data_IF_027094931104
#
_entry.id   IF_027094931104
#
_cell.length_a   1.000
_cell.length_b   1.000
_cell.length_c   1.000
_cell.angle_alpha   90.00
_cell.angle_beta   90.00
_cell.angle_gamma   90.00
#
_symmetry.space_group_name_H-M   'P 1'
#
loop_
_entity.id
_entity.type
_entity.pdbx_description
1 polymer ?
#
# COMPACT_ATOMS: atom_id res chain seq x y z
N UNK A 1 7.12 24.31 26.01
CA UNK A 1 8.39 23.67 24.75
C UNK A 1 8.06 22.42 24.56
N UNK A 2 8.85 21.31 25.40
CA UNK A 2 9.00 20.03 25.36
C UNK A 2 7.23 19.25 26.21
N UNK A 3 6.66 19.76 26.13
CA UNK A 3 5.11 19.29 26.43
C UNK A 3 4.37 19.22 24.88
N UNK A 4 4.68 20.66 24.20
CA UNK A 4 4.18 20.46 22.99
C UNK A 4 4.85 19.39 21.89
N UNK A 5 5.62 19.55 21.88
CA UNK A 5 6.89 18.49 20.60
C UNK A 5 6.33 16.85 21.41
N UNK A 6 5.83 16.42 22.76
CA UNK A 6 5.67 15.04 23.18
C UNK A 6 4.22 14.90 22.42
N UNK A 7 3.52 15.82 22.26
CA UNK A 7 2.10 16.09 22.26
C UNK A 7 1.68 15.92 20.57
N UNK A 8 2.45 16.46 20.10
CA UNK A 8 2.81 16.37 18.14
C UNK A 8 3.18 15.44 17.88
N UNK A 9 3.99 14.82 18.69
CA UNK A 9 4.69 13.48 18.52
C UNK A 9 4.15 11.84 18.40
N UNK A 10 3.02 12.18 19.59
CA UNK A 10 1.81 11.50 19.95
C UNK A 10 1.03 10.88 19.24
N UNK A 11 0.54 12.45 18.40
CA UNK A 11 -0.50 12.38 17.82
C UNK A 11 -0.37 12.12 16.22
N UNK A 12 1.00 11.91 16.08
CA UNK A 12 1.42 11.78 14.34
C UNK A 12 1.76 10.19 14.45
N UNK A 13 2.35 9.52 15.85
CA UNK A 13 1.73 7.75 15.93
C UNK A 13 0.90 7.46 15.93
N UNK A 14 -0.42 8.06 16.62
CA UNK A 14 -1.71 7.63 16.87
C UNK A 14 -2.32 7.77 14.96
N UNK A 15 -2.13 8.55 14.36
CA UNK A 15 -2.53 8.75 12.80
C UNK A 15 -1.95 7.37 12.21
N UNK A 16 -0.63 7.10 12.53
CA UNK A 16 0.10 6.47 10.93
C UNK A 16 -0.63 4.87 11.86
N UNK A 17 -0.62 4.60 13.06
CA UNK A 17 -1.12 3.29 13.44
C UNK A 17 -2.17 3.27 12.92
N UNK A 18 -3.51 4.25 12.94
CA UNK A 18 -4.82 4.20 12.33
C UNK A 18 -4.60 3.74 11.02
N UNK A 19 -3.86 4.43 10.10
CA UNK A 19 -3.96 4.12 8.60
C UNK A 19 -3.21 2.64 8.62
N UNK A 20 -2.18 2.37 9.27
CA UNK A 20 -1.98 0.70 9.28
C UNK A 20 -3.11 -0.64 9.35
N UNK A 21 -3.88 -0.31 10.68
CA UNK A 21 -4.77 -0.79 11.46
C UNK A 21 -5.85 -1.03 10.05
N UNK A 22 -6.32 0.56 9.33
CA UNK A 22 -7.26 0.36 7.89
C UNK A 22 -7.03 -0.56 7.13
N UNK A 23 -5.82 -0.46 6.74
CA UNK A 23 -4.78 -1.45 5.35
C UNK A 23 -4.86 -2.76 5.31
N UNK A 24 -4.53 -3.51 6.85
CA UNK A 24 -5.10 -4.40 7.50
C UNK A 24 -6.26 -4.63 6.97
N UNK A 25 -7.07 -4.21 8.01
CA UNK A 25 -8.73 -4.70 7.83
C UNK A 25 -9.00 -4.37 6.59
N UNK A 26 -8.57 -5.01 5.14
CA UNK A 26 -9.27 -5.03 4.12
C UNK A 26 -10.67 -5.89 4.20
N UNK A 27 -11.53 -5.92 2.76
CA UNK A 27 -12.30 -6.93 2.47
C UNK A 27 -11.98 -8.39 2.46
N UNK A 28 -11.11 -8.81 1.90
CA UNK A 28 -10.30 -10.06 1.86
C UNK A 28 -9.91 -10.38 3.38
N UNK A 29 -9.60 -9.82 4.19
CA UNK A 29 -9.31 -10.21 5.61
C UNK A 29 -10.61 -9.56 6.56
N UNK A 30 -11.44 -8.81 5.98
CA UNK A 30 -12.97 -9.26 7.06
C UNK A 30 -13.69 -10.81 6.60
N UNK A 31 -13.08 -11.04 5.41
CA UNK A 31 -14.23 -12.13 4.59
C UNK A 31 -13.14 -13.47 4.99
N UNK A 32 -12.08 -13.45 5.65
CA UNK A 32 -11.17 -14.46 5.76
C UNK A 32 -11.80 -14.76 7.45
N UNK A 33 -12.35 -13.73 8.65
CA UNK A 33 -12.23 -13.44 9.67
C UNK A 33 -14.20 -14.51 9.69
N UNK A 34 -14.50 -13.48 8.92
CA UNK A 34 -16.07 -14.70 8.69
C UNK A 34 -15.86 -16.17 8.37
N UNK A 35 -15.54 -16.02 7.65
CA UNK A 35 -15.02 -17.42 7.03
C UNK A 35 -14.36 -18.48 8.27
N UNK A 36 -13.74 -17.57 9.01
CA UNK A 36 -12.86 -18.83 10.22
C UNK A 36 -14.34 -19.06 11.13
N UNK A 37 -15.13 -17.64 11.55
CA UNK A 37 -15.90 -18.24 12.72
C UNK A 37 -17.34 -18.95 12.19
N UNK A 38 -17.39 -19.04 10.37
CA UNK A 38 -18.69 -19.81 9.87
C UNK A 38 -17.52 -21.43 10.29
N UNK A 39 -16.29 -22.04 9.87
CA UNK A 39 -15.75 -22.77 9.98
C UNK A 39 -15.63 -23.40 11.58
N UNK A 40 -15.31 -22.51 12.23
CA UNK A 40 -15.56 -22.52 13.51
C UNK A 40 -17.26 -23.50 14.15
N UNK A 41 -18.26 -22.84 14.07
CA UNK A 41 -19.51 -22.73 13.79
C UNK A 41 -19.56 -24.65 13.46
N UNK A 42 -19.77 -24.69 11.95
CA UNK A 42 -19.65 -25.88 11.68
C UNK A 42 -18.96 -26.96 12.15
N UNK A 43 -17.70 -26.98 12.32
CA UNK A 43 -17.06 -27.64 13.50
C UNK A 43 -17.62 -28.41 14.83
N UNK A 44 -18.43 -27.44 15.43
CA UNK A 44 -18.87 -26.97 16.66
C UNK A 44 -20.13 -28.46 16.26
N UNK A 45 -20.88 -27.94 15.54
CA UNK A 45 -22.02 -28.40 15.00
C UNK A 45 -21.71 -30.39 14.24
N UNK A 46 -20.21 -30.67 13.96
CA UNK A 46 -20.13 -32.11 13.76
C UNK A 46 -20.36 -32.08 12.01
N UNK A 47 -19.87 -30.70 11.80
CA UNK A 47 -20.07 -31.01 9.82
C UNK A 47 -18.71 -31.03 9.27
N UNK A 48 -17.68 -31.76 9.75
CA UNK A 48 -16.42 -31.59 9.17
C UNK A 48 -15.80 -30.97 7.88
N UNK A 49 -16.43 -32.00 7.25
CA UNK A 49 -16.44 -31.34 5.86
C UNK A 49 -16.37 -29.95 5.35
N UNK A 50 -17.72 -29.87 6.14
CA UNK A 50 -17.82 -28.16 6.04
C UNK A 50 -16.77 -27.27 6.29
N UNK A 51 -16.60 -27.26 7.33
CA UNK A 51 -15.91 -26.76 8.69
C UNK A 51 -14.20 -26.81 7.61
N UNK A 52 -14.00 -28.18 7.31
CA UNK A 52 -12.62 -27.74 6.46
C UNK A 52 -12.56 -27.17 5.23
N UNK A 53 -13.48 -27.22 4.29
CA UNK A 53 -13.76 -26.29 3.34
C UNK A 53 -13.48 -25.08 3.75
N UNK A 54 -14.47 -24.65 4.62
CA UNK A 54 -14.55 -23.15 5.18
C UNK A 54 -13.32 -22.53 5.73
N UNK A 55 -12.57 -23.45 6.34
CA UNK A 55 -11.19 -23.16 6.96
C UNK A 55 -10.43 -22.64 5.78
N UNK A 56 -10.39 -23.63 4.42
CA UNK A 56 -9.72 -23.70 3.04
C UNK A 56 -9.91 -22.24 3.17
N UNK A 57 -11.07 -21.78 2.39
CA UNK A 57 -11.39 -20.30 2.37
C UNK A 57 -11.15 -19.35 2.74
N UNK A 58 -10.77 -19.34 4.14
CA UNK A 58 -10.44 -18.87 5.17
C UNK A 58 -9.00 -18.43 4.96
N UNK A 59 -8.11 -19.46 4.85
CA UNK A 59 -6.73 -19.28 4.87
C UNK A 59 -6.19 -18.57 3.32
N UNK A 60 -6.91 -18.74 1.68
CA UNK A 60 -7.04 -18.39 1.04
C UNK A 60 -7.35 -16.49 0.85
N UNK A 61 -8.33 -16.45 1.79
CA UNK A 61 -8.56 -14.98 2.03
C UNK A 61 -7.68 -14.39 2.59
N UNK A 62 -6.95 -14.70 3.39
CA UNK A 62 -6.03 -14.54 4.77
C UNK A 62 -4.82 -14.25 3.99
N UNK A 63 -4.63 -14.86 2.70
CA UNK A 63 -3.28 -15.05 1.84
C UNK A 63 -3.69 -13.83 0.79
N UNK A 64 -4.80 -13.48 0.27
CA UNK A 64 -5.34 -12.35 -0.83
C UNK A 64 -5.00 -11.24 0.52
N UNK A 65 -5.45 -11.38 1.59
CA UNK A 65 -5.60 -9.97 2.19
C UNK A 65 -3.82 -9.51 2.34
N UNK A 66 -3.38 -10.12 2.65
CA UNK A 66 -1.77 -9.96 2.75
C UNK A 66 -1.36 -9.99 1.29
N UNK A 67 -1.44 -9.89 0.16
CA UNK A 67 -1.30 -9.59 -1.26
C UNK A 67 -1.41 -8.13 -1.49
N UNK A 68 -2.90 -8.26 -1.17
CA UNK A 68 -3.22 -6.99 -1.47
C UNK A 68 -2.53 -5.25 -0.42
N UNK A 69 -2.06 -5.95 1.06
CA UNK A 69 -1.45 -5.36 1.45
C UNK A 69 0.43 -4.83 1.08
N UNK A 70 0.89 -6.04 0.52
CA UNK A 70 1.65 -5.72 0.29
C UNK A 70 1.74 -5.06 -1.12
N UNK A 71 0.75 -4.76 -1.95
CA UNK A 71 0.80 -4.21 -3.67
C UNK A 71 0.69 -2.61 -3.02
N UNK A 72 -0.57 -2.25 -1.81
CA UNK A 72 -0.86 -1.08 -1.77
C UNK A 72 0.98 0.30 -1.16
N UNK A 73 1.28 -1.24 -0.47
CA UNK A 73 2.68 -0.69 0.17
C UNK A 73 3.78 -0.14 -0.55
N UNK A 74 3.58 -0.77 -1.90
CA UNK A 74 4.84 -0.83 -3.02
C UNK A 74 4.21 0.32 -3.67
N UNK A 75 2.79 0.03 -4.00
CA UNK A 75 2.40 1.82 -4.61
C UNK A 75 2.71 3.05 -3.70
N UNK A 76 2.20 2.94 -2.82
CA UNK A 76 3.05 4.17 -1.71
C UNK A 76 4.17 4.42 -1.88
N UNK A 77 5.30 3.38 -2.04
CA UNK A 77 6.36 3.94 -1.99
C UNK A 77 6.98 4.12 -3.81
N UNK A 78 6.29 4.14 -4.42
CA UNK A 78 6.02 4.39 -6.08
C UNK A 78 5.61 5.51 -6.11
N UNK A 79 5.02 5.80 -5.34
CA UNK A 79 4.20 7.55 -5.37
C UNK A 79 5.06 8.32 -4.95
N UNK A 80 5.74 7.97 -3.73
CA UNK A 80 6.51 8.50 -3.16
C UNK A 80 7.92 9.17 -3.83
N UNK A 81 8.82 7.78 -4.32
CA UNK A 81 9.54 8.09 -5.32
C UNK A 81 9.58 8.97 -6.50
N UNK A 82 8.28 8.92 -7.69
CA UNK A 82 7.94 9.33 -8.33
C UNK A 82 7.91 11.18 -8.04
N UNK A 83 6.77 11.47 -6.95
CA UNK A 83 6.89 12.54 -6.37
C UNK A 83 8.34 13.13 -6.39
N UNK A 84 9.21 12.60 -5.36
CA UNK A 84 10.79 12.71 -5.27
C UNK A 84 11.53 13.44 -6.48
N UNK A 85 11.38 12.76 -7.56
CA UNK A 85 11.47 12.35 -9.22
C UNK A 85 11.59 14.03 -9.64
N UNK A 86 9.83 14.01 -9.67
CA UNK A 86 9.40 15.22 -10.53
C UNK A 86 9.90 16.28 -9.56
N UNK A 87 9.99 16.09 -8.14
CA UNK A 87 10.62 17.71 -7.37
C UNK A 87 12.05 18.09 -7.81
N UNK A 88 12.78 16.79 -8.04
CA UNK A 88 14.08 17.26 -8.81
C UNK A 88 14.49 17.83 -10.45
N UNK A 89 13.41 17.25 -10.97
CA UNK A 89 13.51 17.32 -12.31
C UNK A 89 12.78 18.82 -12.62
N UNK A 90 11.97 19.21 -11.50
CA UNK A 90 11.44 21.07 -11.54
C UNK A 90 12.01 21.57 -11.48
N UNK A 91 13.19 21.19 -10.19
CA UNK A 91 14.51 22.35 -9.73
C UNK A 91 15.46 22.17 -10.94
N UNK A 92 15.79 21.36 -11.12
CA UNK A 92 16.87 21.04 -13.14
C UNK A 92 16.03 21.89 -13.90
N UNK A 93 15.21 21.79 -14.13
CA UNK A 93 14.45 22.62 -15.19
C UNK A 93 14.55 24.35 -15.07
N UNK A 94 14.24 24.56 -13.73
CA UNK A 94 14.74 25.82 -13.05
C UNK A 94 16.22 26.51 -13.61
N UNK A 95 16.61 25.28 -13.27
CA UNK A 95 18.26 26.04 -13.75
C UNK A 95 18.75 25.78 -15.30
N UNK A 96 17.80 25.38 -16.26
CA UNK A 96 17.68 25.10 -17.61
C UNK A 96 18.72 24.01 -18.23
N UNK A 97 18.28 23.01 -17.63
CA UNK A 97 19.55 21.49 -17.80
C UNK A 97 18.55 21.90 -19.16
N UNK A 98 17.58 21.53 -19.75
CA UNK A 98 17.22 21.28 -21.33
C UNK A 98 17.79 21.93 -22.10
N UNK A 99 18.72 23.24 -21.88
CA UNK A 99 19.13 24.26 -22.94
C UNK A 99 21.10 23.45 -22.45
N UNK A 100 21.51 23.11 -21.49
CA UNK A 100 22.88 22.47 -21.15
C UNK A 100 22.81 21.47 -21.56
N UNK A 101 21.75 20.66 -21.09
CA UNK A 101 22.22 19.20 -21.02
C UNK A 101 20.91 18.45 -21.85
N UNK A 102 21.11 18.32 -23.30
CA UNK A 102 19.06 18.21 -24.17
C UNK A 102 18.81 16.88 -23.63
N UNK A 103 20.24 16.13 -24.18
CA UNK A 103 20.24 14.39 -24.00
C UNK A 103 19.52 13.89 -22.65
N UNK A 104 20.11 14.52 -21.78
CA UNK A 104 20.05 13.64 -19.78
C UNK A 104 18.48 14.41 -19.83
N UNK A 105 18.45 15.63 -20.43
CA UNK A 105 16.92 16.13 -20.06
C UNK A 105 16.12 15.19 -20.54
N UNK A 106 16.17 14.93 -22.02
CA UNK A 106 15.32 14.28 -22.62
C UNK A 106 14.86 13.15 -21.81
N UNK A 107 15.78 12.31 -21.51
CA UNK A 107 16.32 10.95 -20.92
C UNK A 107 15.41 10.67 -19.39
N UNK A 108 15.88 12.02 -18.74
CA UNK A 108 15.15 12.20 -17.42
C UNK A 108 12.88 12.11 -17.48
N UNK A 109 12.60 13.02 -18.61
CA UNK A 109 11.42 13.21 -18.90
C UNK A 109 10.99 12.15 -19.61
N UNK A 110 11.23 11.03 -20.44
CA UNK A 110 11.21 10.07 -20.73
C UNK A 110 10.90 8.73 -19.44
N UNK A 111 12.04 8.52 -18.64
CA UNK A 111 11.68 7.82 -17.41
C UNK A 111 10.83 8.16 -16.56
N UNK A 112 10.58 9.58 -16.25
CA UNK A 112 9.86 10.09 -15.69
C UNK A 112 8.41 9.66 -15.80
N UNK A 113 8.21 9.76 -17.40
CA UNK A 113 6.78 9.73 -17.70
C UNK A 113 6.34 7.78 -17.60
N UNK A 114 7.56 7.08 -18.20
CA UNK A 114 7.17 5.65 -17.97
C UNK A 114 6.59 5.20 -16.69
N UNK A 115 7.46 5.85 -15.97
CA UNK A 115 7.06 5.51 -14.43
C UNK A 115 5.80 6.14 -13.85
N UNK A 116 5.47 7.21 -14.52
CA UNK A 116 4.08 7.98 -14.33
C UNK A 116 2.87 6.40 -15.14
N UNK A 117 3.72 6.24 -15.86
CA UNK A 117 2.63 5.21 -16.86
C UNK A 117 2.39 3.84 -15.80
N UNK A 118 3.29 3.03 -15.62
CA UNK A 118 3.66 2.04 -15.15
C UNK A 118 2.62 2.31 -13.72
N UNK A 119 2.82 3.40 -13.07
CA UNK A 119 1.99 3.39 -11.95
C UNK A 119 0.14 3.57 -11.92
N UNK A 120 -0.36 3.89 -13.08
CA UNK A 120 -1.75 4.19 -13.92
C UNK A 120 -1.86 3.13 -14.13
N UNK A 121 -1.21 2.16 -14.30
CA UNK A 121 -1.82 0.98 -15.02
C UNK A 121 -1.85 0.14 -13.76
N UNK A 122 -1.50 0.16 -12.28
CA UNK A 122 -1.78 -0.46 -11.48
C UNK A 122 -2.48 -0.30 -10.02
N UNK A 123 -2.40 1.14 -10.25
CA UNK A 123 -3.82 1.73 -9.60
C UNK A 123 -5.41 1.38 -10.23
#
# INVERSE_FOLDING_TARGET
>A
MKKIILTFMALALVAVAVSAQSLVENSFYTKSVELEAAAKAAFDEGEYDIAADLAAQAVENARLSDEYVAMILSMRAADVAINAAQARYDWATGLRTEVRFPSAYAGATAELAAARASYAEEA
#
